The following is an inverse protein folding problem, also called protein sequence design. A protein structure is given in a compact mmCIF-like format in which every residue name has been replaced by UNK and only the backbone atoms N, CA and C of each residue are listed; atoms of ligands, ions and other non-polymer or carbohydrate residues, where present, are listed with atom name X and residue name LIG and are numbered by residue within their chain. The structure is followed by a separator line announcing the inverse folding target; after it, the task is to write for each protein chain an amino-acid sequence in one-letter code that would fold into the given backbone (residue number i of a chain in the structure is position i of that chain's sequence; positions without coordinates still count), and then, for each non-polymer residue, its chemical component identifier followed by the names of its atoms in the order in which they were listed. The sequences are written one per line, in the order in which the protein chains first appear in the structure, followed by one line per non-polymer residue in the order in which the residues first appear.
data_IF_050261657498
#
_entry.id   IF_050261657498
#
_cell.length_a   1.000
_cell.length_b   1.000
_cell.length_c   1.000
_cell.angle_alpha   90.00
_cell.angle_beta   90.00
_cell.angle_gamma   90.00
#
_symmetry.space_group_name_H-M   'P 1'
#
loop_
_entity.id
_entity.type
_entity.pdbx_description
1 polymer ?
#
# COMPACT_ATOMS: atom_id res chain seq x y z
N UNK A 1 7.27 8.38 -12.84
CA UNK A 1 6.42 8.82 -11.77
C UNK A 1 7.27 7.82 -10.76
N UNK A 2 7.49 8.34 -9.64
CA UNK A 2 8.53 7.76 -8.67
C UNK A 2 7.78 6.95 -7.95
N UNK A 3 8.78 5.93 -7.30
CA UNK A 3 8.20 4.54 -6.55
C UNK A 3 7.30 4.72 -5.54
N UNK A 4 7.59 5.93 -4.63
CA UNK A 4 7.59 6.32 -2.73
C UNK A 4 5.47 6.58 -3.13
N UNK A 5 5.73 7.45 -4.25
CA UNK A 5 4.21 8.07 -4.85
C UNK A 5 2.87 6.68 -4.50
N UNK A 6 3.13 5.12 -5.01
CA UNK A 6 2.00 3.95 -4.79
C UNK A 6 2.36 3.58 -3.42
N UNK A 7 2.91 3.40 -2.72
CA UNK A 7 3.09 2.35 -1.36
C UNK A 7 2.45 2.88 -0.08
N UNK A 8 2.67 4.76 -0.33
CA UNK A 8 1.80 5.13 1.29
C UNK A 8 0.49 4.80 0.61
N UNK A 9 -0.33 4.01 -0.18
CA UNK A 9 -1.57 4.02 -0.10
C UNK A 9 -2.01 2.60 -0.71
N UNK A 10 -1.58 1.72 -0.53
CA UNK A 10 -1.90 -0.05 -0.25
C UNK A 10 -3.01 -0.16 0.37
N UNK A 11 -2.82 0.78 1.61
CA UNK A 11 -4.10 0.71 2.55
C UNK A 11 -5.71 0.49 2.17
N UNK A 12 -6.02 0.74 0.89
CA UNK A 12 -7.13 0.78 0.10
C UNK A 12 -7.71 0.04 -0.48
N UNK A 13 -6.37 -1.93 -0.85
CA UNK A 13 -7.56 -2.66 -1.26
C UNK A 13 -8.71 -3.35 -0.32
N UNK A 14 -8.64 -2.99 0.88
CA UNK A 14 -9.59 -3.35 1.69
C UNK A 14 -10.76 -2.06 1.10
N UNK A 15 -10.55 -1.41 1.21
CA UNK A 15 -11.74 0.31 1.08
C UNK A 15 -12.51 -0.36 -0.29
N UNK A 16 -11.86 -0.97 -1.54
CA UNK A 16 -12.93 -1.07 -2.65
C UNK A 16 -13.66 -2.29 -2.60
N UNK A 17 -13.00 -3.42 -1.23
CA UNK A 17 -14.20 -4.30 -0.62
C UNK A 17 -15.30 -3.95 0.48
N UNK A 18 -15.13 -2.68 1.10
CA UNK A 18 -15.47 -2.61 2.37
C UNK A 18 -16.86 -1.38 1.78
N UNK A 19 -17.11 -2.11 0.61
CA UNK A 19 -18.57 -1.45 -0.83
C UNK A 19 -19.93 -1.73 -0.05
N UNK A 20 -20.18 -2.86 1.07
CA UNK A 20 -21.26 -3.17 1.61
C UNK A 20 -21.47 -2.58 3.29
N UNK A 21 -21.18 -1.76 3.61
CA UNK A 21 -21.32 -1.11 4.89
C UNK A 21 -22.55 0.14 4.83
N UNK A 22 -23.13 -0.06 5.37
CA UNK A 22 -25.03 0.60 5.75
C UNK A 22 -24.11 2.14 5.89
N UNK A 23 -23.10 2.86 6.07
CA UNK A 23 -22.81 3.98 6.14
C UNK A 23 -22.49 4.65 4.53
N UNK A 24 -23.70 5.63 4.08
CA UNK A 24 -23.42 5.81 2.66
C UNK A 24 -22.12 6.96 2.94
N UNK A 25 -21.88 7.29 3.97
CA UNK A 25 -20.93 8.58 4.03
C UNK A 25 -19.71 8.42 3.81
N UNK A 26 -19.36 7.17 4.25
CA UNK A 26 -18.05 6.22 4.18
C UNK A 26 -17.33 6.07 3.02
N UNK A 27 -18.93 5.63 2.20
CA UNK A 27 -18.35 5.12 0.93
C UNK A 27 -18.26 5.95 -0.13
N UNK A 28 -18.75 7.19 -0.05
CA UNK A 28 -18.38 8.59 -0.78
C UNK A 28 -17.12 9.18 -0.60
N UNK A 29 -16.67 9.25 0.56
CA UNK A 29 -14.98 10.08 0.98
C UNK A 29 -14.01 8.79 0.45
N UNK A 30 -14.58 7.96 1.15
CA UNK A 30 -13.37 6.83 0.31
C UNK A 30 -13.35 6.74 -1.56
N UNK A 31 -14.71 6.77 -1.81
CA UNK A 31 -14.42 6.38 -3.25
C UNK A 31 -13.96 7.57 -4.21
N UNK A 32 -14.56 8.88 -3.02
CA UNK A 32 -14.08 10.12 -4.13
C UNK A 32 -12.11 10.84 -4.03
N UNK A 33 -11.48 10.72 -2.73
CA UNK A 33 -9.96 10.78 -2.99
C UNK A 33 -9.59 9.89 -2.45
N UNK A 34 -9.61 8.57 -2.07
CA UNK A 34 -8.67 7.07 -1.92
C UNK A 34 -8.35 6.23 -2.83
N UNK A 35 -9.96 5.73 -3.78
CA UNK A 35 -10.11 4.55 -4.15
C UNK A 35 -9.03 5.24 -5.66
N UNK A 36 -9.36 6.39 -6.08
CA UNK A 36 -8.81 6.50 -7.69
C UNK A 36 -7.46 6.85 -7.61
N UNK A 37 -6.83 7.16 -6.12
CA UNK A 37 -5.09 6.99 -5.88
C UNK A 37 -4.98 6.17 -6.06
N UNK A 38 -5.60 4.81 -4.99
CA UNK A 38 -4.85 3.48 -4.73
C UNK A 38 -5.09 2.87 -5.82
N UNK A 39 -6.25 2.60 -6.93
CA UNK A 39 -6.01 1.86 -7.88
C UNK A 39 -4.83 2.52 -8.70
N UNK A 40 -4.58 3.44 -9.10
CA UNK A 40 -3.18 3.82 -9.94
C UNK A 40 -2.01 3.60 -9.03
N UNK A 41 -2.02 3.91 -7.46
CA UNK A 41 -0.94 3.20 -7.34
C UNK A 41 -0.38 1.56 -7.17
N UNK A 42 -1.64 0.48 -6.92
CA UNK A 42 -1.30 -0.47 -7.56
C UNK A 42 -0.81 -0.78 -8.98
N UNK A 43 -1.67 -0.36 -9.95
CA UNK A 43 -1.15 -0.56 -11.25
C UNK A 43 0.32 0.08 -11.69
N UNK A 44 0.90 1.23 -10.92
CA UNK A 44 1.85 1.41 -10.80
C UNK A 44 2.85 0.72 -10.50
N UNK A 45 2.56 -0.14 -9.52
CA UNK A 45 3.13 -1.41 -8.47
C UNK A 45 3.62 -2.48 -9.88
N UNK A 46 2.26 -3.02 -9.90
CA UNK A 46 2.21 -4.08 -11.11
C UNK A 46 3.11 -3.42 -12.56
N UNK A 47 3.06 -2.41 -12.47
CA UNK A 47 4.18 -1.67 -13.83
C UNK A 47 5.29 -1.57 -13.57
N UNK A 48 5.84 -1.60 -12.48
CA UNK A 48 7.22 -1.22 -11.88
C UNK A 48 7.69 -3.12 -11.87
N UNK A 49 6.84 -4.11 -11.26
CA UNK A 49 7.50 -5.28 -11.17
C UNK A 49 7.45 -5.64 -12.70
N UNK A 50 6.72 -5.47 -13.83
CA UNK A 50 7.19 -6.24 -14.80
C UNK A 50 7.89 -5.63 -15.66
N UNK A 51 8.00 -4.09 -15.55
CA UNK A 51 9.27 -3.50 -16.09
C UNK A 51 10.58 -3.98 -16.14
N UNK A 52 10.83 -4.11 -14.27
CA UNK A 52 11.50 -5.23 -14.07
C UNK A 52 12.34 -6.50 -14.07
N UNK A 53 10.96 -7.21 -14.57
CA UNK A 53 11.28 -8.63 -15.29
C UNK A 53 11.42 -8.38 -16.79
N UNK A 54 11.00 -7.43 -17.38
CA UNK A 54 11.68 -7.20 -18.57
C UNK A 54 13.28 -6.65 -18.99
N UNK A 55 13.75 -5.88 -18.29
CA UNK A 55 14.51 -5.40 -17.90
C UNK A 55 15.82 -6.88 -17.70
N UNK A 56 15.23 -7.66 -16.88
CA UNK A 56 15.95 -8.73 -16.73
C UNK A 56 15.71 -9.54 -17.70
N UNK A 57 15.36 -9.68 -18.11
CA UNK A 57 15.57 -10.67 -20.02
C UNK A 57 14.69 -11.76 -19.87
N UNK A 58 13.53 -11.26 -19.17
CA UNK A 58 12.20 -12.18 -19.31
C UNK A 58 10.98 -11.60 -19.65
N UNK A 59 10.80 -11.21 -20.90
CA UNK A 59 10.18 -10.58 -21.69
C UNK A 59 8.94 -10.86 -22.10
N UNK A 60 9.04 -12.38 -22.16
CA UNK A 60 8.15 -12.93 -22.87
C UNK A 60 6.73 -13.17 -21.73
N UNK A 61 7.27 -13.10 -20.35
CA UNK A 61 6.68 -13.39 -19.32
C UNK A 61 5.73 -11.97 -19.10
N UNK A 62 5.53 -11.35 -19.39
CA UNK A 62 5.14 -10.15 -19.56
C UNK A 62 2.88 -10.20 -19.51
N UNK A 63 2.95 -11.05 -20.07
CA UNK A 63 1.37 -11.21 -20.07
C UNK A 63 0.67 -12.14 -19.34
N UNK A 64 1.71 -13.34 -18.95
CA UNK A 64 1.85 -14.08 -17.67
C UNK A 64 1.65 -13.47 -16.65
N UNK A 65 2.50 -12.54 -16.12
CA UNK A 65 2.31 -11.81 -15.12
C UNK A 65 1.12 -10.51 -14.68
N UNK A 66 1.05 -10.10 -16.15
CA UNK A 66 -0.56 -9.35 -15.71
C UNK A 66 -1.51 -10.76 -15.86
N UNK A 67 -1.78 -11.61 -16.43
CA UNK A 67 -3.11 -12.64 -15.94
C UNK A 67 -3.17 -12.86 -14.47
N UNK A 68 -1.74 -13.13 -13.88
CA UNK A 68 -1.52 -13.71 -12.60
C UNK A 68 -1.66 -12.99 -11.42
N UNK A 69 -1.47 -11.14 -11.75
CA UNK A 69 -2.07 -10.21 -11.14
C UNK A 69 -3.61 -10.19 -10.92
N UNK A 70 -4.39 -10.32 -12.25
CA UNK A 70 -5.56 -10.53 -12.39
C UNK A 70 -6.27 -11.36 -11.40
N UNK A 71 -5.38 -12.64 -11.83
CA UNK A 71 -6.18 -13.63 -10.76
C UNK A 71 -5.72 -13.26 -9.63
N UNK A 72 -4.77 -12.82 -8.84
CA UNK A 72 -4.58 -12.76 -7.77
C UNK A 72 -6.18 -11.71 -7.15
N UNK A 73 -6.28 -10.67 -7.69
CA UNK A 73 -7.71 -9.53 -7.76
C UNK A 73 -8.60 -10.07 -7.63
N UNK A 74 -8.84 -11.09 -8.51
CA UNK A 74 -10.10 -11.91 -8.83
C UNK A 74 -10.28 -12.71 -7.28
N UNK A 75 -9.48 -13.42 -7.07
CA UNK A 75 -9.44 -14.03 -5.78
C UNK A 75 -9.50 -13.43 -4.49
N UNK A 76 -8.60 -12.30 -4.27
CA UNK A 76 -9.01 -11.83 -3.07
C UNK A 76 -10.12 -11.02 -3.04
N UNK A 77 -10.69 -10.47 -3.74
CA UNK A 77 -12.25 -10.49 -3.63
C UNK A 77 -12.99 -11.28 -3.29
N UNK A 78 -13.01 -12.34 -3.40
CA UNK A 78 -13.78 -13.50 -3.01
C UNK A 78 -14.08 -13.45 -1.59
N UNK A 79 -13.03 -12.58 -0.54
CA UNK A 79 -13.03 -12.06 0.72
C UNK A 79 -13.63 -10.79 1.14
N UNK A 80 -14.25 -9.87 2.05
CA UNK A 80 -14.49 -8.91 1.94
C UNK A 80 -13.95 -8.39 3.26
N UNK A 81 -13.18 -6.79 2.79
CA UNK A 81 -12.91 -6.37 4.65
C UNK A 81 -13.79 -5.98 5.52
N UNK A 82 -13.99 -6.42 6.85
CA UNK A 82 -14.78 -6.13 7.64
C UNK A 82 -15.97 -6.89 7.87
N UNK A 83 -16.44 -7.62 6.61
CA UNK A 83 -17.19 -8.53 6.16
C UNK A 83 -16.68 -10.16 6.80
N UNK A 84 -15.66 -10.64 6.43
CA UNK A 84 -15.00 -11.74 7.14
C UNK A 84 -14.30 -11.30 8.05
N UNK A 85 -13.93 -12.12 8.71
CA UNK A 85 -12.66 -12.46 10.24
C UNK A 85 -11.47 -11.62 9.82
N UNK A 86 -10.81 -10.90 10.47
CA UNK A 86 -9.42 -10.51 10.19
C UNK A 86 -8.28 -11.67 9.82
N UNK A 87 -8.62 -12.69 10.38
CA UNK A 87 -7.86 -13.65 10.08
C UNK A 87 -7.98 -14.24 8.80
N UNK A 88 -9.38 -15.20 8.63
CA UNK A 88 -10.09 -15.64 7.05
C UNK A 88 -9.75 -14.50 6.29
N UNK A 89 -9.69 -13.28 6.29
CA UNK A 89 -9.21 -12.38 5.26
C UNK A 89 -7.66 -12.15 4.93
N UNK A 90 -6.98 -12.24 6.06
CA UNK A 90 -5.27 -12.68 5.53
C UNK A 90 -5.49 -13.67 4.73
N UNK A 91 -5.49 -14.67 5.40
CA UNK A 91 -5.22 -16.02 4.97
C UNK A 91 -5.55 -16.44 3.58
N UNK A 92 -6.59 -16.00 3.20
CA UNK A 92 -7.36 -15.78 1.85
C UNK A 92 -5.93 -14.83 1.11
N UNK A 93 -5.52 -13.76 1.15
CA UNK A 93 -4.39 -12.42 1.01
C UNK A 93 -3.45 -13.39 0.61
N UNK A 94 -2.84 -14.70 1.90
CA UNK A 94 -1.76 -15.41 1.73
C UNK A 94 -1.98 -16.21 0.78
N UNK A 95 -3.00 -17.02 0.48
CA UNK A 95 -3.16 -18.22 -0.53
C UNK A 95 -3.58 -17.40 -1.70
N UNK A 96 -3.92 -16.73 -2.18
CA UNK A 96 -4.41 -15.68 -3.34
C UNK A 96 -2.64 -15.44 -3.93
N UNK A 97 -2.20 -15.20 -3.55
CA UNK A 97 -0.83 -14.67 -3.91
C UNK A 97 0.20 -15.31 -4.30
N UNK A 98 -0.21 -16.74 -3.56
CA UNK A 98 1.28 -17.45 -4.13
C UNK A 98 1.78 -17.76 -5.14
N UNK A 99 0.70 -17.89 -6.13
CA UNK A 99 1.12 -18.14 -7.38
C UNK A 99 1.66 -16.83 -7.73
N UNK A 100 1.20 -15.67 -7.84
CA UNK A 100 1.73 -14.31 -8.35
C UNK A 100 3.25 -14.37 -7.30
N UNK A 101 3.34 -14.49 -6.19
CA UNK A 101 4.61 -14.51 -5.94
C UNK A 101 5.87 -15.45 -6.79
N UNK A 102 5.16 -16.50 -6.71
CA UNK A 102 6.29 -17.30 -7.32
C UNK A 102 6.61 -17.35 -8.34
N UNK A 103 5.60 -16.03 -9.42
CA UNK A 103 5.96 -15.91 -11.03
C UNK A 103 6.80 -14.45 -10.79
N UNK A 104 6.66 -13.77 -10.12
CA UNK A 104 7.51 -12.40 -9.95
C UNK A 104 8.91 -12.93 -9.48
N UNK A 105 9.10 -13.78 -8.41
CA UNK A 105 10.15 -14.61 -7.81
C UNK A 105 11.18 -15.07 -8.74
N UNK A 106 10.60 -15.86 -9.86
CA UNK A 106 11.39 -16.44 -11.24
C UNK A 106 11.42 -15.42 -12.29
N UNK A 107 11.22 -14.00 -12.18
CA UNK A 107 11.64 -13.35 -12.93
C UNK A 107 12.42 -11.95 -12.47
N UNK A 108 12.49 -12.23 -11.22
CA UNK A 108 13.46 -10.85 -10.72
C UNK A 108 14.91 -11.44 -10.57
N UNK A 109 15.97 -10.78 -10.23
CA UNK A 109 17.16 -11.29 -9.42
C UNK A 109 17.40 -11.70 -8.48
N UNK A 110 17.82 -12.57 -7.99
CA UNK A 110 18.29 -13.18 -6.61
C UNK A 110 18.05 -12.07 -5.80
N UNK A 111 18.42 -11.07 -6.02
CA UNK A 111 18.89 -10.04 -4.97
C UNK A 111 17.72 -9.18 -4.67
N UNK A 112 16.74 -9.50 -5.85
CA UNK A 112 15.35 -8.50 -6.02
C UNK A 112 14.01 -9.46 -5.15
N UNK A 113 14.43 -10.99 -5.03
CA UNK A 113 13.63 -11.93 -4.78
C UNK A 113 12.80 -11.92 -3.37
N UNK A 114 13.38 -10.70 -2.48
CA UNK A 114 13.04 -10.64 -1.08
C UNK A 114 11.23 -9.53 -1.29
N UNK A 115 11.49 -8.73 -3.05
CA UNK A 115 10.34 -7.89 -2.97
C UNK A 115 8.84 -8.14 -3.15
N UNK A 116 8.20 -9.39 -3.81
CA UNK A 116 6.92 -9.83 -3.76
C UNK A 116 7.14 -10.46 -2.47
N UNK A 117 7.53 -10.65 -1.17
CA UNK A 117 7.43 -10.92 0.08
C UNK A 117 7.17 -10.02 0.88
N UNK A 118 8.15 -9.15 0.49
CA UNK A 118 7.93 -7.47 1.56
C UNK A 118 6.39 -7.13 1.03
N UNK A 119 6.19 -7.37 -0.17
CA UNK A 119 4.64 -6.54 -0.86
C UNK A 119 3.23 -7.38 0.42
N UNK A 120 3.82 -8.62 0.51
CA UNK A 120 2.79 -9.41 1.14
C UNK A 120 3.07 -9.08 2.53
N UNK A 121 4.03 -8.96 3.07
CA UNK A 121 4.38 -8.29 4.57
C UNK A 121 3.30 -7.34 4.62
N UNK A 122 3.58 -6.13 3.58
CA UNK A 122 3.05 -4.89 3.89
C UNK A 122 1.65 -4.63 3.79
N UNK A 123 1.21 -5.91 2.62
CA UNK A 123 -0.43 -5.92 3.20
C UNK A 123 -1.13 -6.74 3.96
N UNK A 124 -0.30 -7.76 4.32
CA UNK A 124 -0.89 -8.15 5.80
C UNK A 124 -0.75 -6.98 7.10
N UNK A 125 0.32 -6.72 7.16
CA UNK A 125 0.33 -5.46 8.56
C UNK A 125 -0.63 -4.13 8.30
N UNK A 126 -0.98 -4.17 7.00
CA UNK A 126 -1.97 -3.09 6.33
C UNK A 126 -3.95 -3.59 6.65
N UNK A 127 -3.65 -4.60 6.44
CA UNK A 127 -5.15 -5.17 6.99
C UNK A 127 -4.98 -5.24 8.22
N UNK A 128 -4.09 -5.51 9.15
CA UNK A 128 -4.25 -5.95 10.48
C UNK A 128 -4.64 -4.23 11.02
N UNK A 129 -3.77 -3.46 10.68
CA UNK A 129 -3.75 -1.66 10.60
C UNK A 129 -5.68 -1.79 10.78
N UNK A 130 -6.18 -1.97 9.68
CA UNK A 130 -7.59 -1.26 9.35
C UNK A 130 -8.45 -2.60 10.37
N UNK A 131 -8.31 -3.69 10.41
CA UNK A 131 -9.31 -4.17 11.86
C UNK A 131 -9.27 -3.84 12.78
N UNK A 132 -7.92 -3.32 13.19
CA UNK A 132 -7.52 -3.16 14.70
C UNK A 132 -8.06 -1.76 14.99
N UNK A 133 -7.45 -0.80 13.91
CA UNK A 133 -8.23 0.51 13.96
C UNK A 133 -9.71 0.73 13.52
N UNK A 134 -10.05 -0.02 12.89
CA UNK A 134 -11.42 0.10 12.21
C UNK A 134 -12.15 1.30 13.10
N UNK A 135 -12.94 1.08 14.38
CA UNK A 135 -12.94 2.00 15.33
C UNK A 135 -12.91 3.65 14.95
N UNK A 136 -11.36 3.87 15.35
CA UNK A 136 -10.65 4.97 14.92
C UNK A 136 -10.50 5.46 13.22
N UNK A 137 -10.50 4.47 12.48
CA UNK A 137 -10.83 5.21 10.77
C UNK A 137 -12.48 5.60 10.66
N UNK A 138 -12.66 5.03 10.98
CA UNK A 138 -14.48 5.75 10.63
C UNK A 138 -15.12 6.59 11.46
N UNK A 139 -14.55 6.91 12.77
CA UNK A 139 -14.97 7.89 13.62
C UNK A 139 -13.77 9.23 13.41
N UNK A 140 -12.76 8.87 13.54
CA UNK A 140 -11.78 9.91 13.74
C UNK A 140 -11.52 10.40 12.02
N UNK A 141 -10.61 9.15 11.64
CA UNK A 141 -9.51 9.83 10.50
C UNK A 141 -10.29 10.11 9.00
N UNK A 142 -11.71 9.21 8.65
CA UNK A 142 -12.04 10.36 7.82
C UNK A 142 -13.16 11.22 7.75
N UNK A 143 -13.36 11.85 8.95
CA UNK A 143 -13.91 13.51 9.21
C UNK A 143 -12.12 14.37 9.08
N UNK A 144 -11.02 13.90 9.44
CA UNK A 144 -9.75 14.31 9.35
C UNK A 144 -9.60 14.45 8.40
N UNK A 145 -9.59 13.08 7.46
CA UNK A 145 -8.93 13.40 5.83
C UNK A 145 -9.70 14.60 4.82
N UNK A 146 -10.37 14.98 5.71
CA UNK A 146 -11.49 15.85 4.94
C UNK A 146 -10.03 17.40 4.78
N UNK A 147 -9.31 17.31 5.72
CA UNK A 147 -7.97 18.37 5.63
C UNK A 147 -7.10 18.38 4.07
N UNK A 148 -7.22 17.71 3.76
CA UNK A 148 -6.60 17.42 2.25
C UNK A 148 -7.44 17.94 0.88
N UNK A 149 -9.03 18.19 0.95
CA UNK A 149 -9.97 19.33 0.16
C UNK A 149 -8.73 20.31 0.72
N UNK A 150 -8.28 20.95 1.55
CA UNK A 150 -7.67 22.04 0.79
C UNK A 150 -6.61 22.14 0.21
N UNK A 151 -6.30 23.19 -0.91
CA UNK A 151 -5.08 22.33 -1.36
C UNK A 151 -3.40 22.86 -0.94
N UNK A 152 -3.31 23.98 0.36
CA UNK A 152 -2.13 24.21 0.94
C UNK A 152 -1.67 22.63 1.51
N UNK A 153 -2.76 22.05 2.42
CA UNK A 153 -2.29 20.63 2.83
C UNK A 153 -1.93 19.38 1.55
N UNK A 154 -2.62 19.47 0.41
CA UNK A 154 -2.56 18.22 -0.50
C UNK A 154 -1.22 18.45 -1.07
N UNK A 155 -0.83 20.04 -1.40
CA UNK A 155 0.14 20.37 -2.34
C UNK A 155 1.23 20.24 -1.19
N UNK A 156 1.16 20.00 0.04
CA UNK A 156 1.94 19.94 0.69
C UNK A 156 2.60 18.29 1.21
N UNK A 157 1.44 17.66 1.40
CA UNK A 157 1.93 16.17 1.11
C UNK A 157 2.30 16.19 -0.54
N UNK A 158 2.18 16.71 -1.42
CA UNK A 158 2.89 16.03 -3.02
C UNK A 158 3.80 16.36 -3.21
N UNK A 159 4.11 17.81 -2.27
CA UNK A 159 5.83 18.44 -2.17
C UNK A 159 6.79 17.72 -0.79
N UNK A 160 5.93 17.04 -0.46
CA UNK A 160 6.83 16.24 1.09
C UNK A 160 7.38 14.69 -0.13
N UNK A 161 6.61 14.48 -0.91
CA UNK A 161 6.59 12.73 -1.33
C UNK A 161 7.80 12.93 -2.64
N UNK A 162 7.97 14.25 -3.12
CA UNK A 162 8.27 14.44 -4.53
C UNK A 162 9.84 14.82 -3.74
N UNK A 163 10.05 15.45 -2.90
CA UNK A 163 10.91 15.73 -2.39
C UNK A 163 12.11 14.83 -1.59
N UNK A 164 11.42 13.53 -0.63
CA UNK A 164 11.63 12.61 -0.02
C UNK A 164 12.09 11.92 -1.09
N UNK A 165 11.32 11.76 -2.55
CA UNK A 165 11.59 10.59 -3.85
C UNK A 165 13.35 11.46 -4.72
N UNK A 166 13.12 12.64 -4.43
CA UNK A 166 14.76 13.38 -4.46
C UNK A 166 15.51 12.91 -3.84
N UNK A 167 15.68 12.81 -2.55
CA UNK A 167 16.45 12.82 -1.60
C UNK A 167 17.16 11.42 -1.43
N UNK A 168 16.03 10.27 -1.30
CA UNK A 168 16.71 9.38 -1.06
C UNK A 168 16.75 8.30 -2.53
N UNK A 169 16.89 9.28 -3.72
CA UNK A 169 17.37 9.23 -5.11
C UNK A 169 16.33 7.47 -5.24
N UNK A 170 15.42 8.25 -4.98
CA UNK A 170 13.63 6.66 -5.47
C UNK A 170 14.22 7.27 -7.24
N UNK A 171 13.93 5.75 -7.69
CA UNK A 171 14.35 4.95 -9.35
C UNK A 171 12.85 4.30 -9.47
N UNK A 172 13.01 4.18 -11.32
CA UNK A 172 11.83 3.15 -11.41
C UNK A 172 12.53 1.50 -11.04
N UNK A 173 13.14 1.58 -10.84
CA UNK A 173 13.53 0.25 -10.62
C UNK A 173 13.55 -0.41 -9.03
N UNK A 174 13.42 -1.78 -8.98
CA UNK A 174 13.50 -2.76 -7.29
C UNK A 174 14.92 -2.50 -7.85
N UNK A 175 15.33 -1.95 -6.02
CA UNK A 175 16.52 -1.83 -5.11
C UNK A 175 17.00 -3.47 -4.99
N UNK A 176 18.68 -3.30 -5.29
CA UNK A 176 18.90 -4.99 -5.24
C UNK A 176 18.79 -5.21 -3.75
N UNK A 177 18.46 -5.11 -2.38
CA UNK A 177 18.27 -5.27 -1.23
C UNK A 177 16.80 -4.33 -0.49
N UNK A 178 16.87 -5.00 0.67
CA UNK A 178 16.14 -4.70 1.48
C UNK A 178 16.07 -3.49 2.12
N UNK A 179 17.37 -3.08 2.65
CA UNK A 179 17.71 -2.03 3.44
C UNK A 179 18.21 -0.55 2.43
N UNK A 180 18.46 -0.74 1.16
CA UNK A 180 18.07 0.37 -0.21
C UNK A 180 16.82 0.56 -0.40
N UNK A 181 16.10 -0.38 -0.20
CA UNK A 181 14.86 -0.74 -0.35
C UNK A 181 13.81 0.62 0.34
N UNK A 182 14.15 -0.18 1.67
CA UNK A 182 13.78 0.54 3.02
C UNK A 182 13.87 2.03 3.29
N UNK A 183 15.52 2.30 3.39
CA UNK A 183 15.82 3.76 2.79
C UNK A 183 15.58 4.54 2.12
N UNK A 184 14.55 4.08 1.60
CA UNK A 184 14.04 4.82 0.25
C UNK A 184 12.67 4.77 0.47
N UNK A 185 11.85 3.83 1.11
CA UNK A 185 10.32 3.90 1.64
C UNK A 185 10.05 4.50 2.71
N UNK A 186 10.30 3.91 3.76
CA UNK A 186 10.32 4.63 4.89
C UNK A 186 9.87 6.09 5.42
N UNK A 187 10.69 6.74 4.62
CA UNK A 187 10.64 8.33 4.89
C UNK A 187 9.58 9.08 3.82
N UNK A 188 9.04 8.33 2.82
CA UNK A 188 7.47 8.67 2.65
C UNK A 188 6.80 8.37 3.60
N UNK A 189 6.45 7.39 3.59
CA UNK A 189 5.47 7.39 4.91
C UNK A 189 5.13 8.07 5.79
N UNK A 190 5.93 9.20 6.13
CA UNK A 190 6.24 10.37 7.14
C UNK A 190 5.49 11.37 6.74
N UNK A 191 5.68 11.40 5.07
CA UNK A 191 4.50 12.52 4.76
C UNK A 191 3.12 12.36 5.22
N UNK A 192 2.32 11.14 5.49
CA UNK A 192 1.06 11.25 5.63
C UNK A 192 0.80 11.68 7.16
N UNK A 193 1.99 10.72 7.83
CA UNK A 193 1.89 11.01 9.37
C UNK A 193 1.84 12.50 9.89
N UNK A 194 2.95 12.99 9.48
CA UNK A 194 3.34 14.64 9.87
C UNK A 194 2.34 15.52 9.24
N UNK A 195 1.33 14.86 8.68
CA UNK A 195 0.05 16.23 8.06
C UNK A 195 -0.80 15.86 9.18
N UNK A 196 -1.31 14.27 9.22
CA UNK A 196 -2.50 14.04 10.20
C UNK A 196 -2.19 14.44 11.51
N UNK A 197 -1.07 13.96 12.05
CA UNK A 197 -0.33 14.64 13.67
C UNK A 197 -0.71 16.17 13.65
N UNK A 198 -0.29 17.14 12.48
CA UNK A 198 -0.36 18.51 12.52
C UNK A 198 -2.11 19.24 12.66
N UNK A 199 -2.16 18.33 11.54
CA UNK A 199 -4.09 18.59 10.69
C UNK A 199 -5.19 18.22 11.80
N UNK A 200 -4.70 17.12 12.44
CA UNK A 200 -5.94 16.71 12.77
C UNK A 200 -6.00 16.54 14.41
N UNK A 201 -5.15 17.35 15.22
CA UNK A 201 -5.14 17.57 16.50
C UNK A 201 -6.14 17.72 17.05
N UNK A 202 -7.54 17.66 16.32
CA UNK A 202 -9.23 17.96 16.79
C UNK A 202 -9.48 16.53 16.97
N UNK A 203 -8.92 15.63 16.58
CA UNK A 203 -9.52 14.39 16.52
C UNK A 203 -8.26 13.28 17.23
N UNK A 204 -8.69 13.05 18.66
CA UNK A 204 -7.65 12.77 19.59
C UNK A 204 -6.74 11.00 19.39
N UNK A 205 -7.88 10.46 18.51
CA UNK A 205 -7.30 8.58 18.34
C UNK A 205 -6.50 8.87 17.01
N UNK A 206 -6.72 9.92 16.12
CA UNK A 206 -5.60 10.31 14.98
C UNK A 206 -4.37 9.70 15.32
N UNK A 207 -3.39 10.39 16.09
CA UNK A 207 -2.18 10.17 16.65
C UNK A 207 -1.80 9.10 17.09
N UNK A 208 -2.67 8.15 17.67
CA UNK A 208 -2.84 6.41 17.57
C UNK A 208 -2.60 5.94 16.34
N UNK A 209 -3.39 6.10 15.62
CA UNK A 209 -3.52 5.87 14.28
C UNK A 209 -2.40 5.85 13.70
N UNK A 210 -1.66 7.59 13.77
CA UNK A 210 -0.25 7.75 13.05
C UNK A 210 0.54 6.76 13.21
N UNK A 211 0.91 6.40 14.37
CA UNK A 211 1.48 5.61 14.80
C UNK A 211 1.69 4.32 15.06
N UNK A 212 0.67 3.41 14.90
CA UNK A 212 -0.21 2.29 13.97
C UNK A 212 0.36 2.35 12.63
N UNK A 213 -0.49 3.29 11.97
CA UNK A 213 0.26 3.48 10.51
C UNK A 213 1.71 3.24 10.20
N UNK A 214 2.71 4.07 10.77
CA UNK A 214 4.44 3.61 10.74
C UNK A 214 4.70 2.35 11.81
N UNK A 215 4.46 1.90 12.35
CA UNK A 215 4.63 0.29 12.96
C UNK A 215 4.66 -0.58 11.69
N UNK A 216 3.01 -0.46 10.99
CA UNK A 216 2.25 -1.21 9.75
C UNK A 216 3.73 -1.70 8.91
N UNK A 217 4.06 -0.35 8.34
CA UNK A 217 4.59 -0.08 7.25
C UNK A 217 6.37 -0.13 7.60
N UNK A 218 6.86 0.34 8.70
CA UNK A 218 8.06 -0.38 9.31
C UNK A 218 8.36 -1.84 9.68
N UNK A 219 7.16 -2.79 9.94
CA UNK A 219 7.22 -3.98 9.71
C UNK A 219 7.70 -4.73 8.54
N UNK A 220 7.66 -4.42 7.47
CA UNK A 220 8.03 -5.71 6.56
C UNK A 220 9.16 -4.78 6.39
N UNK A 221 10.15 -4.05 6.61
CA UNK A 221 11.83 -3.96 6.74
C UNK A 221 12.57 -4.43 7.63
N UNK A 222 11.63 -4.68 9.27
CA UNK A 222 12.38 -6.00 9.69
C UNK A 222 12.40 -7.38 9.87
N UNK A 223 11.90 -7.43 8.42
CA UNK A 223 11.77 -9.31 8.65
C UNK A 223 12.63 -9.68 7.50
N UNK A 224 13.29 -10.89 7.84
CA UNK A 224 14.36 -12.08 6.86
C UNK A 224 13.53 -12.21 5.85
N UNK A 225 13.77 -12.18 4.82
CA UNK A 225 13.24 -12.46 3.04
C UNK A 225 14.28 -13.85 2.37
N UNK A 226 14.01 -14.57 2.82
CA UNK A 226 14.53 -16.56 1.97
C UNK A 226 14.37 -16.58 0.41
#
# INVERSE_FOLDING_TARGET
MKFLICMCFLVIIGLSSAENEKRPALKRIVRSTLGQITTAATEQLKTLIIKNCVENGFADNEDDLKQSFSDLEACVSKRKIYVDDKEDFINNIKECSQESIKKVKGCLTEKQSYFPDFLLNLATKNVELLYDDKEIITTDLVPCMKVFQRFDVSFGYLKCIVTTSKRTNDTATIPDSLENYCSRFLPAIHCLTDILDKECTQYPKVKKYSEDHLRANEYPCEQKYE
#
